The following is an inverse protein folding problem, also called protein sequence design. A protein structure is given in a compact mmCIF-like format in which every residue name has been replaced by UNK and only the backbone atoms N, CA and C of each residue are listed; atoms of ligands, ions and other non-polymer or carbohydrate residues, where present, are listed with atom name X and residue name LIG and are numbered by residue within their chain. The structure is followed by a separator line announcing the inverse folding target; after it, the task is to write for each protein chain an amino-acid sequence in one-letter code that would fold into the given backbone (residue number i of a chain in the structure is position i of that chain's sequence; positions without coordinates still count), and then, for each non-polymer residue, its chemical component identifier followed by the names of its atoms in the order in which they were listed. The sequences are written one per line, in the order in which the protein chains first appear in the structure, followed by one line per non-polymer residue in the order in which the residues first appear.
data_IF_788597119238
#
_entry.id   IF_788597119238
#
_cell.length_a   1.000
_cell.length_b   1.000
_cell.length_c   1.000
_cell.angle_alpha   90.00
_cell.angle_beta   90.00
_cell.angle_gamma   90.00
#
_symmetry.space_group_name_H-M   'P 1'
#
loop_
_entity.id
_entity.type
_entity.pdbx_description
1 polymer ?
#
# COMPACT_ATOMS: atom_id res chain seq x y z
N UNK A 1 11.28 -17.52 -11.87
CA UNK A 1 10.22 -16.62 -11.61
C UNK A 1 10.45 -15.11 -11.32
N UNK A 2 9.37 -14.09 -12.03
CA UNK A 2 9.67 -12.85 -11.65
C UNK A 2 9.76 -12.29 -10.23
N UNK A 3 10.26 -11.86 -10.19
CA UNK A 3 10.11 -10.64 -8.59
C UNK A 3 9.12 -9.67 -8.82
N UNK A 4 7.97 -9.55 -7.40
CA UNK A 4 7.33 -8.99 -7.33
C UNK A 4 7.20 -7.23 -6.80
N UNK A 5 6.92 -6.06 -7.61
CA UNK A 5 7.18 -5.27 -6.68
C UNK A 5 5.51 -5.02 -5.91
N UNK A 6 5.33 -4.69 -4.53
CA UNK A 6 4.39 -4.41 -3.83
C UNK A 6 3.83 -3.38 -3.82
N UNK A 7 2.58 -2.85 -3.74
CA UNK A 7 1.83 -1.58 -3.34
C UNK A 7 1.20 -2.11 -2.31
N UNK A 8 1.55 -1.43 -0.84
CA UNK A 8 1.29 -1.38 0.55
C UNK A 8 0.36 -0.45 0.67
N UNK A 9 -0.71 -1.09 1.42
CA UNK A 9 -1.83 0.37 1.76
C UNK A 9 -3.44 -0.58 2.14
N UNK A 10 -4.14 0.46 2.70
CA UNK A 10 -5.44 -0.52 2.81
C UNK A 10 -6.39 0.25 1.31
N UNK A 11 -5.64 0.88 0.84
CA UNK A 11 -6.49 1.47 -0.24
C UNK A 11 -8.23 1.74 -0.37
N UNK A 12 -8.24 1.78 0.46
CA UNK A 12 -9.44 2.48 0.98
C UNK A 12 -10.38 3.63 0.26
N UNK A 13 -11.19 3.50 -0.70
CA UNK A 13 -11.72 4.59 -1.70
C UNK A 13 -10.81 5.23 -2.85
N UNK A 14 -9.32 4.86 -2.75
CA UNK A 14 -8.36 5.13 -3.96
C UNK A 14 -8.03 6.34 -4.20
N UNK A 15 -8.25 6.84 -3.60
CA UNK A 15 -7.63 8.99 -3.40
C UNK A 15 -6.31 8.98 -3.92
N UNK A 16 -5.92 10.28 -3.99
CA UNK A 16 -4.70 10.95 -5.05
C UNK A 16 -3.70 9.97 -4.14
N UNK A 17 -2.96 9.87 -2.65
CA UNK A 17 -2.21 9.21 -2.38
C UNK A 17 -2.16 7.71 -2.43
N UNK A 18 -3.05 7.30 -2.31
CA UNK A 18 -3.29 5.57 -2.87
C UNK A 18 -2.90 5.52 -4.60
N UNK A 19 -3.41 6.67 -5.53
CA UNK A 19 -3.41 6.49 -6.52
C UNK A 19 -1.27 6.69 -6.76
N UNK A 20 -0.93 7.40 -6.37
CA UNK A 20 0.94 7.98 -6.19
C UNK A 20 1.35 6.45 -5.90
N UNK A 21 0.66 5.67 -4.54
CA UNK A 21 1.62 4.34 -4.83
C UNK A 21 1.65 3.27 -5.59
N UNK A 22 0.16 3.22 -6.23
CA UNK A 22 0.32 2.36 -7.30
C UNK A 22 0.79 2.56 -8.59
N UNK A 23 0.85 4.53 -8.85
CA UNK A 23 2.25 4.41 -10.24
C UNK A 23 3.04 4.30 -9.91
N UNK A 24 4.12 4.70 -8.71
CA UNK A 24 4.77 4.33 -8.07
C UNK A 24 5.67 2.84 -8.47
N UNK A 25 4.84 1.97 -7.84
CA UNK A 25 4.48 0.55 -7.93
C UNK A 25 4.28 -0.29 -9.78
N UNK A 26 3.70 0.70 -10.44
CA UNK A 26 4.03 0.48 -11.88
C UNK A 26 5.04 0.83 -12.63
N UNK A 27 5.44 1.63 -12.09
CA UNK A 27 6.64 2.14 -12.59
C UNK A 27 8.18 1.01 -12.80
N UNK A 28 7.90 0.33 -11.54
CA UNK A 28 8.67 -1.18 -11.72
C UNK A 28 8.83 -2.44 -12.71
N UNK A 29 7.51 -2.57 -13.39
CA UNK A 29 7.67 -2.89 -14.75
C UNK A 29 8.61 -2.67 -15.38
N UNK A 30 9.14 -1.33 -15.39
CA UNK A 30 9.82 -1.41 -16.70
C UNK A 30 11.74 -2.10 -15.82
N UNK A 31 11.54 -2.05 -14.84
CA UNK A 31 12.98 -3.07 -14.22
C UNK A 31 12.43 -4.83 -14.25
N UNK A 32 11.76 -4.73 -14.54
CA UNK A 32 11.54 -6.57 -15.08
C UNK A 32 10.46 -7.18 -13.60
N UNK A 33 9.82 -6.03 -12.68
CA UNK A 33 9.41 -6.81 -11.64
C UNK A 33 7.76 -6.74 -12.08
N UNK A 34 7.09 -7.65 -11.82
CA UNK A 34 5.70 -7.16 -11.96
C UNK A 34 5.21 -6.36 -10.68
N UNK A 35 4.25 -5.80 -10.97
CA UNK A 35 3.42 -4.74 -10.02
C UNK A 35 2.38 -5.72 -9.55
N UNK A 36 2.07 -5.55 -8.30
CA UNK A 36 1.03 -6.27 -7.71
C UNK A 36 0.80 -4.88 -6.51
N UNK A 37 -0.68 -5.36 -5.92
CA UNK A 37 -1.51 -4.41 -4.86
C UNK A 37 -1.80 -5.30 -4.01
N UNK A 38 -1.54 -4.99 -2.86
CA UNK A 38 -2.05 -5.84 -1.62
C UNK A 38 -3.29 -5.78 -1.15
N UNK A 39 -4.22 -6.74 -1.35
CA UNK A 39 -5.27 -6.14 -0.98
C UNK A 39 -5.81 -6.97 0.25
N UNK A 40 -6.55 -6.53 1.25
CA UNK A 40 -7.38 -6.97 2.83
C UNK A 40 -8.85 -7.52 2.07
N UNK A 41 -8.93 -8.40 2.68
CA UNK A 41 -10.56 -9.43 2.59
C UNK A 41 -10.91 -8.57 3.65
N UNK A 42 -10.95 -7.54 4.35
CA UNK A 42 -11.59 -7.19 4.97
C UNK A 42 -10.77 -5.13 5.42
N UNK A 43 -11.57 -4.16 5.87
CA UNK A 43 -10.85 -3.49 6.30
C UNK A 43 -10.36 -3.61 7.47
N UNK A 44 -8.99 -2.92 8.35
CA UNK A 44 -8.93 -3.43 9.34
C UNK A 44 -9.66 -3.15 10.51
N UNK A 45 -10.46 -1.90 10.33
CA UNK A 45 -10.89 -1.59 11.45
C UNK A 45 -12.46 -2.68 12.07
N UNK A 46 -13.10 -3.14 10.97
CA UNK A 46 -13.98 -4.11 11.14
C UNK A 46 -12.81 -5.08 11.70
N UNK A 47 -12.04 -6.14 11.10
CA UNK A 47 -11.36 -6.71 11.83
C UNK A 47 -10.94 -6.53 13.55
N UNK A 48 -10.67 -5.49 13.91
CA UNK A 48 -9.82 -5.29 15.47
C UNK A 48 -11.15 -4.38 16.10
N UNK A 49 -12.61 -3.69 15.52
CA UNK A 49 -13.16 -3.55 16.27
C UNK A 49 -14.68 -3.66 15.72
N UNK A 50 -14.81 -4.57 15.16
CA UNK A 50 -16.03 -5.34 14.21
C UNK A 50 -16.98 -4.27 13.85
N UNK A 51 -16.62 -3.00 13.73
CA UNK A 51 -17.13 -1.65 12.76
C UNK A 51 -16.38 -1.31 11.75
N UNK A 52 -16.71 -1.19 10.54
CA UNK A 52 -16.52 -0.30 9.36
C UNK A 52 -16.57 0.29 8.95
N UNK A 53 -15.60 1.42 8.51
CA UNK A 53 -16.60 2.76 7.97
C UNK A 53 -16.80 2.37 6.29
N UNK A 54 -18.01 3.12 6.36
CA UNK A 54 -18.56 2.80 4.64
C UNK A 54 -17.46 2.83 3.76
N UNK A 55 -17.46 1.43 2.66
CA UNK A 55 -16.15 1.65 1.28
C UNK A 55 -16.62 2.42 0.65
N UNK A 56 -15.71 3.38 0.09
CA UNK A 56 -15.90 4.60 -1.06
C UNK A 56 -16.09 3.55 -2.52
N UNK A 57 -15.83 2.67 -2.34
CA UNK A 57 -15.12 2.06 -3.64
C UNK A 57 -15.57 0.44 -3.11
N UNK A 58 -16.70 -0.42 -4.13
CA UNK A 58 -16.37 -2.45 -4.04
C UNK A 58 -15.16 -2.82 -4.26
N UNK A 59 -15.06 -3.79 -3.63
CA UNK A 59 -13.68 -5.01 -3.65
C UNK A 59 -13.71 -5.38 -5.09
N UNK A 60 -14.87 -5.32 -5.50
CA UNK A 60 -14.91 -5.80 -7.55
C UNK A 60 -14.52 -4.67 -7.89
N UNK A 61 -15.06 -3.28 -7.99
CA UNK A 61 -14.12 -1.70 -8.58
C UNK A 61 -12.91 -1.74 -8.23
N UNK A 62 -12.60 -2.00 -7.18
CA UNK A 62 -10.88 -1.77 -6.47
C UNK A 62 -10.04 -2.80 -7.66
N UNK A 63 -10.82 -4.41 -7.76
CA UNK A 63 -9.65 -5.47 -8.45
C UNK A 63 -9.61 -4.68 -9.89
N UNK A 64 -10.99 -4.29 -10.72
CA UNK A 64 -11.16 -4.18 -11.50
C UNK A 64 -10.37 -2.81 -12.04
N UNK A 65 -10.21 -1.72 -11.36
CA UNK A 65 -9.38 -0.48 -11.41
C UNK A 65 -8.14 -1.16 -11.46
N UNK A 66 -7.49 -1.72 -10.45
CA UNK A 66 -5.67 -2.44 -10.21
C UNK A 66 -5.55 -2.84 -11.55
N UNK A 67 -6.08 -4.04 -12.23
CA UNK A 67 -6.06 -4.98 -13.06
C UNK A 67 -6.18 -3.51 -14.54
N UNK A 68 -6.87 -3.07 -14.65
CA UNK A 68 -6.55 -1.40 -15.63
C UNK A 68 -5.45 -0.81 -15.44
N UNK A 69 -5.16 -0.78 -14.60
CA UNK A 69 -3.78 0.05 -14.38
C UNK A 69 -2.50 -1.20 -14.46
N UNK A 70 -2.49 -2.28 -14.70
CA UNK A 70 -1.43 -2.98 -15.20
C UNK A 70 -1.33 -3.85 -13.69
N UNK A 71 -1.76 -3.60 -12.98
CA UNK A 71 -1.49 -4.39 -11.38
C UNK A 71 -2.31 -5.22 -10.97
N UNK A 72 -0.96 -6.58 -10.49
CA UNK A 72 -1.99 -7.94 -9.97
C UNK A 72 -2.54 -7.30 -8.78
N UNK A 73 -3.60 -8.24 -8.61
CA UNK A 73 -4.14 -7.69 -6.76
C UNK A 73 -4.42 -8.97 -6.25
N UNK A 74 -3.20 -9.20 -5.40
CA UNK A 74 -2.81 -9.98 -5.00
C UNK A 74 -3.69 -9.96 -3.16
N UNK A 75 -4.62 -10.99 -2.73
CA UNK A 75 -5.35 -10.56 -1.63
C UNK A 75 -4.47 -11.40 -0.33
N UNK A 76 -4.96 -11.13 0.96
CA UNK A 76 -4.50 -11.45 2.08
C UNK A 76 -5.47 -11.02 3.04
N UNK A 77 -5.34 -12.18 3.88
CA UNK A 77 -6.61 -12.29 5.10
C UNK A 77 -5.61 -11.48 6.15
N UNK A 78 -6.19 -10.11 6.71
CA UNK A 78 -5.80 -9.26 7.37
C UNK A 78 -5.78 -9.84 8.84
N UNK A 79 -6.64 -10.91 9.26
CA UNK A 79 -6.71 -12.12 10.26
C UNK A 79 -5.28 -12.66 10.70
N UNK A 80 -4.90 -13.21 9.34
CA UNK A 80 -3.67 -13.87 9.17
C UNK A 80 -2.56 -13.41 9.68
N UNK A 81 -2.41 -11.90 9.18
CA UNK A 81 -1.33 -11.23 8.98
C UNK A 81 -1.73 -10.03 10.57
N UNK A 82 -2.26 -9.81 11.40
CA UNK A 82 -2.39 -8.94 12.27
C UNK A 82 -1.94 -9.05 13.66
N UNK A 83 -1.89 -10.25 13.44
CA UNK A 83 -0.62 -10.59 14.92
C UNK A 83 1.01 -11.12 14.52
N UNK A 84 1.72 -10.74 13.44
CA UNK A 84 3.00 -10.57 12.76
C UNK A 84 3.50 -9.79 13.04
N UNK A 85 4.79 -9.87 13.70
CA UNK A 85 5.46 -8.65 14.33
C UNK A 85 5.83 -7.85 12.90
N UNK A 86 6.32 -6.71 12.72
CA UNK A 86 7.15 -6.16 11.49
C UNK A 86 7.80 -7.47 10.75
N UNK A 87 8.59 -7.73 11.27
CA UNK A 87 9.66 -8.32 10.64
C UNK A 87 8.97 -9.65 10.47
N UNK A 88 8.06 -10.64 11.16
CA UNK A 88 7.84 -11.75 10.21
C UNK A 88 6.66 -11.19 9.26
N UNK A 89 6.37 -10.21 9.03
CA UNK A 89 5.36 -9.47 8.00
C UNK A 89 6.52 -9.79 7.07
N UNK A 90 7.44 -8.88 6.72
CA UNK A 90 8.22 -8.78 5.83
C UNK A 90 8.99 -10.18 5.32
N UNK A 91 9.31 -11.33 6.45
CA UNK A 91 9.75 -12.56 5.93
C UNK A 91 8.86 -13.14 5.35
N UNK A 92 7.58 -13.28 6.42
CA UNK A 92 6.67 -14.68 5.86
C UNK A 92 5.62 -14.06 4.75
N UNK A 93 4.89 -12.74 4.76
CA UNK A 93 4.45 -12.34 3.70
C UNK A 93 4.78 -12.10 2.36
N UNK A 94 5.75 -10.67 2.85
CA UNK A 94 6.65 -10.25 1.87
C UNK A 94 7.46 -11.06 0.94
N UNK A 95 8.56 -11.71 1.45
CA UNK A 95 9.36 -12.55 0.76
C UNK A 95 8.62 -13.82 0.24
N UNK A 96 8.49 -14.85 1.22
CA UNK A 96 8.04 -15.82 1.11
C UNK A 96 6.72 -16.40 0.50
N UNK A 97 6.17 -15.73 1.17
CA UNK A 97 4.53 -15.86 0.10
C UNK A 97 4.41 -15.23 -1.16
N UNK A 98 5.05 -13.61 -1.31
CA UNK A 98 4.49 -13.06 -2.59
C UNK A 98 5.89 -12.89 -3.53
N UNK A 99 6.68 -13.66 -3.00
CA UNK A 99 8.46 -13.46 -3.74
C UNK A 99 8.63 -11.66 -4.08
N UNK A 100 8.47 -10.72 -2.74
CA UNK A 100 8.75 -9.55 -3.11
C UNK A 100 10.23 -9.25 -3.41
N UNK A 101 10.15 -7.99 -4.42
CA UNK A 101 11.62 -7.88 -4.92
C UNK A 101 11.43 -6.56 -4.44
N UNK A 102 10.75 -5.73 -4.74
CA UNK A 102 10.67 -3.76 -4.40
C UNK A 102 9.23 -3.71 -3.37
N UNK A 103 9.29 -3.01 -3.18
CA UNK A 103 7.93 -2.58 -2.12
C UNK A 103 7.45 -1.04 -2.08
N UNK A 104 6.67 -0.21 -2.19
CA UNK A 104 6.15 0.99 -2.18
C UNK A 104 4.72 1.07 -0.74
N UNK A 105 5.16 1.92 0.16
CA UNK A 105 3.96 2.50 0.48
C UNK A 105 3.74 3.86 0.58
N UNK A 106 2.84 4.22 1.70
CA UNK A 106 2.59 5.45 1.24
C UNK A 106 3.60 6.24 3.03
N UNK A 107 3.75 7.58 3.64
CA UNK A 107 4.16 8.11 3.97
C UNK A 107 3.61 7.44 5.57
N UNK A 108 2.42 7.02 5.51
CA UNK A 108 1.82 6.58 6.97
C UNK A 108 1.24 5.45 7.27
N UNK A 109 2.22 4.84 6.04
CA UNK A 109 1.77 3.53 6.15
C UNK A 109 2.25 2.53 7.68
N UNK A 110 1.13 1.71 8.59
CA UNK A 110 1.50 0.98 9.25
C UNK A 110 1.40 -0.10 9.60
N UNK A 111 1.91 -1.40 9.83
CA UNK A 111 1.70 -3.07 9.85
C UNK A 111 2.39 -3.37 11.23
N UNK A 112 2.03 -4.78 11.44
CA UNK A 112 2.45 -5.84 12.04
C UNK A 112 1.71 -5.12 13.06
N UNK A 113 1.94 -6.49 14.62
CA UNK A 113 0.95 -6.23 15.13
C UNK A 113 0.85 -4.97 16.35
N UNK A 114 -0.51 -4.69 16.52
CA UNK A 114 -0.47 -3.27 16.74
C UNK A 114 -0.26 -1.89 16.32
N UNK A 115 0.37 -2.21 14.77
CA UNK A 115 0.71 -1.27 14.13
C UNK A 115 1.83 -0.87 14.29
N UNK A 116 2.55 -1.30 15.20
CA UNK A 116 4.49 -1.50 15.64
C UNK A 116 5.48 -1.23 14.59
N UNK A 117 5.00 -1.48 13.06
CA UNK A 117 5.35 -1.24 12.21
C UNK A 117 5.46 0.68 11.38
N UNK A 118 6.03 0.72 10.84
CA UNK A 118 5.98 2.34 9.84
C UNK A 118 7.15 2.54 8.60
N UNK A 119 6.71 3.34 8.17
CA UNK A 119 7.47 3.37 7.15
C UNK A 119 9.15 3.43 7.36
N UNK A 120 9.98 3.85 8.32
CA UNK A 120 10.84 3.80 8.53
C UNK A 120 11.04 2.05 8.89
N UNK A 121 10.66 1.47 9.64
CA UNK A 121 10.99 0.49 9.73
C UNK A 121 10.97 -0.67 8.74
N UNK A 122 9.60 -0.68 7.59
CA UNK A 122 9.60 -1.10 6.74
C UNK A 122 10.92 -1.03 6.00
N UNK A 123 11.91 0.39 6.05
CA UNK A 123 12.77 0.65 4.73
C UNK A 123 14.23 0.38 5.66
N UNK A 124 14.30 0.04 6.84
CA UNK A 124 14.84 -1.15 7.67
C UNK A 124 14.79 -2.43 7.10
N UNK A 125 14.04 -2.87 7.54
CA UNK A 125 13.94 -4.50 7.58
C UNK A 125 14.14 -4.36 5.78
N UNK A 126 13.57 -3.54 4.70
CA UNK A 126 13.91 -4.05 3.33
C UNK A 126 15.18 -4.28 3.04
N UNK A 127 16.07 -3.00 3.90
CA UNK A 127 17.41 -3.09 3.46
C UNK A 127 18.07 -4.16 4.01
N UNK A 128 17.70 -4.98 5.28
CA UNK A 128 18.21 -5.78 5.97
C UNK A 128 17.64 -6.82 4.86
N UNK A 129 16.38 -7.13 3.97
CA UNK A 129 16.44 -8.45 3.39
C UNK A 129 16.18 -8.17 2.01
N UNK A 130 17.65 -7.31 1.13
CA UNK A 130 18.11 -7.03 0.24
C UNK A 130 16.52 -6.77 -0.77
N UNK A 131 15.21 -6.28 0.21
CA UNK A 131 14.27 -5.25 -0.99
C UNK A 131 14.30 -4.35 -1.29
N UNK A 132 14.15 -3.34 -2.25
CA UNK A 132 14.02 -2.51 -3.09
C UNK A 132 12.72 -1.66 -1.91
N UNK A 133 13.02 -0.78 -1.48
CA UNK A 133 11.98 0.31 -0.70
C UNK A 133 11.96 1.22 -1.34
N UNK A 134 10.35 1.41 -1.61
CA UNK A 134 10.32 3.25 -2.24
C UNK A 134 8.99 3.90 -1.32
N UNK A 135 9.34 4.98 -0.55
CA UNK A 135 8.15 5.77 -0.42
C UNK A 135 7.67 6.72 -1.65
N UNK A 136 6.04 6.45 -1.22
CA UNK A 136 5.47 7.37 -2.79
C UNK A 136 5.56 8.87 -2.42
N UNK A 137 5.71 9.80 -3.14
CA UNK A 137 6.37 11.02 -2.69
C UNK A 137 4.62 11.63 -2.37
N UNK A 138 4.45 12.38 -1.93
CA UNK A 138 2.80 13.03 -1.12
C UNK A 138 2.86 14.24 -2.46
N UNK A 139 1.71 14.12 -3.25
CA UNK A 139 1.57 15.28 -4.02
C UNK A 139 0.53 16.62 -3.19
N UNK A 140 1.65 17.60 -2.38
CA UNK A 140 0.68 19.20 -2.26
C UNK A 140 0.11 19.61 -3.40
N UNK A 141 -1.23 19.63 -4.06
CA UNK A 141 -1.71 20.15 -4.84
C UNK A 141 -1.92 21.52 -4.24
N UNK A 142 -1.07 22.40 -4.83
CA UNK A 142 -0.84 24.24 -4.52
C UNK A 142 -2.04 24.57 -5.57
N UNK A 143 -4.12 24.49 -5.07
CA UNK A 143 -4.33 25.06 -5.97
C UNK A 143 -4.36 26.12 -5.89
N UNK A 144 -3.82 27.43 -6.56
CA UNK A 144 -3.78 28.73 -6.70
C UNK A 144 -5.22 29.22 -7.46
N UNK A 145 -6.24 29.45 -6.76
CA UNK A 145 -7.80 29.76 -7.82
C UNK A 145 -7.08 31.64 -7.48
N UNK A 146 -7.15 32.45 -8.49
CA UNK A 146 -7.56 33.79 -8.51
C UNK A 146 -8.37 34.21 -7.57
N UNK A 147 -8.95 33.64 -6.78
CA UNK A 147 -10.05 34.40 -5.87
C UNK A 147 -9.83 33.91 -4.36
N UNK A 148 -9.14 34.77 -3.85
CA UNK A 148 -9.40 34.72 -2.16
C UNK A 148 -9.35 33.37 -1.11
N UNK A 149 -9.34 32.21 -1.77
CA UNK A 149 -9.04 31.00 -1.08
C UNK A 149 -7.97 29.99 -1.58
N UNK A 150 -7.39 29.99 -0.42
CA UNK A 150 -5.88 28.86 -0.50
C UNK A 150 -6.74 27.51 0.11
N UNK A 151 -7.20 26.57 -1.15
CA UNK A 151 -7.81 25.24 0.26
C UNK A 151 -6.84 24.21 -0.35
N UNK A 152 -5.62 24.45 0.77
CA UNK A 152 -4.72 23.17 1.12
C UNK A 152 -5.28 22.06 1.67
N UNK A 153 -5.15 21.00 0.22
CA UNK A 153 -5.43 19.81 0.44
C UNK A 153 -4.30 18.47 0.78
N UNK A 154 -3.79 18.52 2.05
CA UNK A 154 -2.84 17.77 2.42
C UNK A 154 -3.51 16.23 2.61
N UNK A 155 -3.31 15.49 1.44
CA UNK A 155 -3.62 13.90 1.16
C UNK A 155 -2.85 12.97 2.18
N UNK A 156 -3.42 13.18 3.56
CA UNK A 156 -2.56 11.87 4.47
C UNK A 156 -3.54 10.75 4.10
N UNK A 157 -2.97 9.37 4.13
CA UNK A 157 -3.21 8.40 3.72
C UNK A 157 -3.98 8.12 4.84
#
# INVERSE_FOLDING_TARGET
MNKIALALGTFDGLHKGHLQVLKTTQKFALQGFVPAMLMFDCHPLKAVKGIAPPLLITQEDKVDFVKNMGLLPVPVSFNEIRELSPEEFVTEILIKRFNAGAVVSGENFHFGKFGAGNSKILCELCEKYDIIYKQAENIILTLTFPVRSVIIYTLVQ
#
